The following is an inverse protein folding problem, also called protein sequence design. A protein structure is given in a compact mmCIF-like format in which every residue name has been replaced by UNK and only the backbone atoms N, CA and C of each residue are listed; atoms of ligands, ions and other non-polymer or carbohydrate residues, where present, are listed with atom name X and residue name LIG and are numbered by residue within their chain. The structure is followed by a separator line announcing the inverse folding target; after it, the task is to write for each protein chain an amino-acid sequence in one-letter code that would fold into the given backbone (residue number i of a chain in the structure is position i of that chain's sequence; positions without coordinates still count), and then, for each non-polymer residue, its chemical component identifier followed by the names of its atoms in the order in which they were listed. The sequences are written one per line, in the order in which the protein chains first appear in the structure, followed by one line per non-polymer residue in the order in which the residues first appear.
data_IF_547583100330
#
_entry.id   IF_547583100330
#
_cell.length_a   1.000
_cell.length_b   1.000
_cell.length_c   1.000
_cell.angle_alpha   90.00
_cell.angle_beta   90.00
_cell.angle_gamma   90.00
#
_symmetry.space_group_name_H-M   'P 1'
#
loop_
_entity.id
_entity.type
_entity.pdbx_description
1 polymer ?
#
# COMPACT_ATOMS: atom_id res chain seq x y z
N UNK A 1 36.21 25.88 7.95
CA UNK A 1 36.12 23.79 7.78
C UNK A 1 34.92 23.73 7.53
N UNK A 2 34.19 23.63 6.78
CA UNK A 2 32.89 22.97 6.68
C UNK A 2 32.09 21.62 7.10
N UNK A 3 31.81 21.29 7.74
CA UNK A 3 31.72 19.73 8.48
C UNK A 3 30.31 19.31 7.24
N UNK A 4 31.19 18.50 6.27
CA UNK A 4 30.61 18.17 5.12
C UNK A 4 30.09 16.53 5.17
N UNK A 5 29.38 16.58 6.56
CA UNK A 5 29.21 14.77 7.30
C UNK A 5 28.05 15.13 8.20
N UNK A 6 27.01 15.26 7.14
CA UNK A 6 25.74 14.51 7.68
C UNK A 6 24.52 14.48 6.34
N UNK A 7 25.26 14.11 5.19
CA UNK A 7 24.27 14.25 4.38
C UNK A 7 23.79 12.49 4.04
N UNK A 8 24.86 11.72 4.45
CA UNK A 8 24.43 10.45 4.41
C UNK A 8 23.70 9.38 6.03
N UNK A 9 23.52 10.10 6.77
CA UNK A 9 22.53 9.69 8.18
C UNK A 9 21.03 9.86 7.84
N UNK A 10 20.70 10.32 7.03
CA UNK A 10 19.06 10.61 6.99
C UNK A 10 18.44 9.56 6.10
N UNK A 11 19.39 8.23 6.03
CA UNK A 11 18.94 7.44 5.07
C UNK A 11 18.98 6.02 6.11
N UNK A 12 19.13 6.17 7.19
CA UNK A 12 18.95 4.86 8.22
C UNK A 12 18.69 4.69 9.49
N UNK A 13 17.35 5.65 9.44
CA UNK A 13 16.64 5.62 10.43
C UNK A 13 15.24 4.51 10.66
N UNK A 14 15.54 3.84 11.73
CA UNK A 14 14.69 2.38 11.53
C UNK A 14 12.60 3.62 11.53
N UNK A 15 12.37 3.08 10.37
CA UNK A 15 10.70 3.87 10.83
C UNK A 15 10.10 3.86 11.61
N UNK A 16 9.84 4.80 12.47
CA UNK A 16 8.37 4.94 13.61
C UNK A 16 6.83 4.29 13.12
N UNK A 17 5.94 3.91 13.77
CA UNK A 17 5.38 3.08 13.72
C UNK A 17 4.07 3.89 12.54
N UNK A 18 4.22 5.13 12.23
CA UNK A 18 3.30 6.23 11.70
C UNK A 18 3.34 5.74 10.59
N UNK A 19 5.36 6.15 10.06
CA UNK A 19 6.07 6.19 8.58
C UNK A 19 5.53 4.86 8.50
N UNK A 20 5.79 3.52 8.44
CA UNK A 20 5.65 2.70 8.41
C UNK A 20 4.24 2.16 7.83
N UNK A 21 2.97 2.37 8.83
CA UNK A 21 1.58 2.65 8.40
C UNK A 21 1.50 3.65 7.11
N UNK A 22 2.23 4.66 6.74
CA UNK A 22 1.57 5.01 5.60
C UNK A 22 2.52 4.68 4.33
N UNK A 23 3.74 3.87 4.94
CA UNK A 23 4.46 2.87 3.91
C UNK A 23 3.53 1.98 3.03
N UNK A 24 3.01 1.52 4.62
CA UNK A 24 2.01 0.35 4.20
C UNK A 24 0.76 0.32 2.92
N UNK A 25 0.26 1.71 3.48
CA UNK A 25 -1.08 2.23 2.97
C UNK A 25 -0.78 2.43 1.04
N UNK A 26 0.33 3.12 0.95
CA UNK A 26 0.93 3.90 -0.24
C UNK A 26 1.17 2.51 -1.23
N UNK A 27 2.27 1.74 -0.72
CA UNK A 27 2.50 0.01 -1.14
C UNK A 27 1.27 -0.55 -1.92
N UNK A 28 -0.27 -0.65 -0.34
CA UNK A 28 -1.35 -1.60 -1.21
C UNK A 28 -1.47 -0.58 -2.28
N UNK A 29 -2.27 0.68 -2.38
CA UNK A 29 -2.98 1.51 -3.08
C UNK A 29 -2.07 1.48 -4.33
N UNK A 30 -0.69 1.20 -4.26
CA UNK A 30 0.18 1.09 -5.41
C UNK A 30 -0.07 -0.16 -6.53
N UNK A 31 -0.36 -1.16 -5.77
CA UNK A 31 -0.63 -2.33 -5.89
C UNK A 31 -2.08 -2.81 -6.75
N UNK A 32 -3.07 -1.49 -6.45
CA UNK A 32 -4.36 -1.79 -6.98
C UNK A 32 -4.42 -1.25 -8.03
N UNK A 33 -4.73 -2.06 -9.55
CA UNK A 33 -4.80 -1.64 -11.24
C UNK A 33 -5.76 -1.55 -11.29
N UNK A 34 -5.88 -0.84 -12.58
CA UNK A 34 -6.61 0.14 -13.51
C UNK A 34 -7.96 -0.60 -13.84
N UNK A 35 -7.65 -1.52 -14.56
CA UNK A 35 -7.82 -2.95 -15.70
C UNK A 35 -8.25 -4.24 -15.37
N UNK A 36 -7.54 -4.92 -14.23
CA UNK A 36 -7.91 -5.75 -13.63
C UNK A 36 -8.41 -5.96 -12.61
N UNK A 37 -8.58 -7.04 -11.31
CA UNK A 37 -8.89 -7.15 -10.09
C UNK A 37 -7.67 -7.36 -9.72
N UNK A 38 -7.08 -7.23 -8.32
CA UNK A 38 -6.53 -8.13 -7.41
C UNK A 38 -7.10 -8.32 -6.21
N UNK A 39 -6.82 -9.26 -5.70
CA UNK A 39 -7.17 -10.25 -3.85
C UNK A 39 -6.24 -9.71 -3.29
N UNK A 40 -6.67 -9.41 -2.07
CA UNK A 40 -5.96 -9.45 -0.74
C UNK A 40 -4.77 -10.18 -0.81
N UNK A 41 -4.87 -11.67 -1.01
CA UNK A 41 -4.27 -12.86 -1.08
C UNK A 41 -2.81 -12.23 -1.91
N UNK A 42 -3.14 -11.68 -3.41
CA UNK A 42 -2.03 -11.31 -4.38
C UNK A 42 -1.50 -10.40 -3.47
N UNK A 43 -1.89 -8.94 -3.30
CA UNK A 43 -1.19 -7.96 -2.47
C UNK A 43 -0.09 -8.29 -1.59
N UNK A 44 -0.55 -9.29 -0.38
CA UNK A 44 0.05 -9.94 0.88
C UNK A 44 1.52 -10.72 0.00
N UNK A 45 1.24 -11.36 -1.22
CA UNK A 45 1.91 -12.29 -1.81
C UNK A 45 3.45 -10.87 -2.55
N UNK A 46 2.77 -10.23 -3.33
CA UNK A 46 3.45 -9.18 -3.91
C UNK A 46 4.21 -7.80 -2.52
N UNK A 47 3.98 -8.10 -0.86
CA UNK A 47 4.24 -6.87 -0.67
C UNK A 47 5.35 -7.47 0.46
N UNK A 48 5.72 -9.35 0.25
CA UNK A 48 6.54 -9.94 0.50
C UNK A 48 7.93 -9.68 0.60
N UNK A 49 8.12 -9.64 -1.35
CA UNK A 49 9.97 -9.64 -1.46
C UNK A 49 10.27 -7.49 -1.00
N UNK A 50 9.07 -7.01 -0.94
CA UNK A 50 9.22 -5.54 -0.56
C UNK A 50 9.77 -5.34 0.29
N UNK A 51 9.86 -6.47 1.70
CA UNK A 51 9.78 -6.41 3.19
C UNK A 51 8.51 -5.80 4.29
N UNK A 52 7.68 -5.32 2.95
CA UNK A 52 6.23 -5.17 3.64
C UNK A 52 5.56 -6.31 4.34
N UNK A 53 5.82 -7.31 4.83
CA UNK A 53 5.21 -8.99 5.38
C UNK A 53 4.46 -8.39 6.28
N UNK A 54 2.82 -8.83 5.98
CA UNK A 54 1.45 -8.55 7.14
C UNK A 54 0.62 -9.77 6.95
N UNK A 55 -0.18 -9.67 7.78
CA UNK A 55 -0.90 -10.68 8.02
C UNK A 55 -2.23 -10.42 7.19
N UNK A 56 -2.72 -10.96 6.50
CA UNK A 56 -4.19 -11.46 5.27
C UNK A 56 -4.93 -10.36 5.95
N UNK A 57 -5.37 -10.30 7.17
CA UNK A 57 -6.24 -8.97 7.71
C UNK A 57 -5.74 -8.03 7.56
N UNK A 58 -4.55 -7.40 7.92
CA UNK A 58 -3.86 -6.15 8.20
C UNK A 58 -4.09 -6.16 6.82
N UNK A 59 -3.85 -6.57 5.50
CA UNK A 59 -4.06 -6.26 4.08
C UNK A 59 -5.43 -5.92 4.22
N UNK A 60 -6.71 -6.95 4.56
CA UNK A 60 -7.99 -6.63 4.27
C UNK A 60 -8.45 -5.09 5.10
N UNK A 61 -8.13 -5.02 5.72
CA UNK A 61 -8.28 -3.88 6.92
C UNK A 61 -7.68 -2.33 6.20
N UNK A 62 -6.59 -2.59 5.88
CA UNK A 62 -6.16 -1.40 4.61
C UNK A 62 -6.79 -1.46 3.56
N UNK A 63 -7.49 -1.86 2.84
CA UNK A 63 -7.70 -1.84 1.79
C UNK A 63 -9.23 -1.48 2.31
N UNK A 64 -10.05 -1.81 3.04
CA UNK A 64 -11.33 -1.29 3.60
C UNK A 64 -11.01 0.34 3.59
N UNK A 65 -9.66 0.96 4.59
CA UNK A 65 -9.65 1.88 4.61
C UNK A 65 -9.20 2.93 3.36
N UNK A 66 -8.89 2.40 2.11
CA UNK A 66 -8.34 2.98 0.96
C UNK A 66 -9.66 3.18 -0.05
N UNK A 67 -10.34 2.33 0.33
CA UNK A 67 -11.87 2.26 -0.54
C UNK A 67 -13.15 3.47 0.15
N UNK A 68 -12.77 3.84 1.67
CA UNK A 68 -13.45 4.84 1.98
C UNK A 68 -12.28 6.52 1.78
N UNK A 69 -10.98 6.16 1.45
CA UNK A 69 -10.02 7.08 1.48
C UNK A 69 -10.15 7.92 -0.02
N UNK A 70 -10.45 6.72 -0.76
CA UNK A 70 -9.98 7.21 -2.53
C UNK A 70 -11.38 6.67 -3.65
N UNK A 71 -12.08 8.05 -3.48
CA UNK A 71 -13.27 7.24 -4.33
C UNK A 71 -12.84 6.55 -6.17
N UNK A 72 -12.11 6.99 -6.38
CA UNK A 72 -11.34 6.18 -7.73
C UNK A 72 -11.34 4.42 -7.38
N UNK A 73 -11.02 4.06 -6.02
CA UNK A 73 -10.81 2.87 -5.43
C UNK A 73 -12.29 1.50 -4.95
N UNK A 74 -12.14 0.73 -6.07
CA UNK A 74 -13.57 -0.13 -6.01
C UNK A 74 -13.04 -1.55 -5.15
N UNK A 75 -13.97 -2.08 -4.73
CA UNK A 75 -14.05 -3.41 -4.70
C UNK A 75 -15.53 -4.52 -5.46
N UNK A 76 -14.76 -5.53 -6.18
CA UNK A 76 -15.64 -6.07 -6.53
C UNK A 76 -16.09 -7.34 -5.46
N UNK A 77 -17.83 -7.07 -4.68
CA UNK A 77 -17.44 -7.80 -3.38
C UNK A 77 -18.50 -9.39 -3.72
N UNK A 78 -19.05 -9.09 -4.80
CA UNK A 78 -19.70 -10.14 -5.74
C UNK A 78 -19.35 -11.81 -5.36
N UNK A 79 -18.17 -11.72 -5.34
CA UNK A 79 -17.69 -13.44 -5.37
C UNK A 79 -16.40 -12.77 -4.71
N UNK A 80 -15.89 -14.50 -3.80
CA UNK A 80 -14.86 -14.80 -2.85
C UNK A 80 -13.79 -15.20 -3.80
N UNK A 81 -12.41 -15.18 -3.87
CA UNK A 81 -12.05 -13.46 -2.73
C UNK A 81 -12.13 -11.86 -3.92
N UNK A 82 -12.41 -11.66 -2.72
CA UNK A 82 -12.91 -9.97 -3.31
C UNK A 82 -11.52 -9.20 -4.36
N UNK A 83 -12.45 -8.84 -4.98
CA UNK A 83 -11.27 -7.59 -6.24
C UNK A 83 -11.43 -6.25 -6.27
N UNK A 84 -9.89 -6.15 -6.29
CA UNK A 84 -9.89 -4.20 -5.82
C UNK A 84 -9.45 -4.09 -7.32
N UNK A 85 -10.11 -2.87 -7.12
CA UNK A 85 -9.59 -2.06 -8.55
C UNK A 85 -9.75 -0.77 -8.68
N UNK A 86 -8.52 0.32 -9.52
CA UNK A 86 -9.08 1.44 -9.84
C UNK A 86 -10.26 1.99 -11.31
N UNK A 87 -10.66 2.16 -10.92
CA UNK A 87 -11.78 3.36 -12.29
C UNK A 87 -10.66 4.01 -12.91
N UNK A 88 -9.90 5.12 -12.56
CA UNK A 88 -9.58 6.34 -13.14
C UNK A 88 -8.55 6.77 -12.41
N UNK A 89 -7.76 6.95 -13.26
CA UNK A 89 -6.34 7.75 -12.62
C UNK A 89 -6.63 8.76 -11.64
N UNK A 90 -6.43 9.00 -10.67
CA UNK A 90 -6.83 10.07 -10.01
C UNK A 90 -6.20 11.45 -10.51
N UNK A 91 -7.17 12.16 -11.47
CA UNK A 91 -6.79 13.49 -11.22
C UNK A 91 -6.50 14.43 -10.20
N UNK A 92 -5.44 14.85 -10.03
CA UNK A 92 -4.99 15.80 -8.84
C UNK A 92 -5.33 16.96 -9.95
#
# INVERSE_FOLDING_TARGET
MSNRTNLVELTMTQPNQTQYHLELILAIYNLIPYNKKVTAKQIQTQLSPLGLERSLRTIQRNLSAICAMFPNVMVDDRDKPFGYQKTEALKM
#
